data_IF_578853680387
#
_entry.id   IF_578853680387
#
_cell.length_a   1.000
_cell.length_b   1.000
_cell.length_c   1.000
_cell.angle_alpha   90.00
_cell.angle_beta   90.00
_cell.angle_gamma   90.00
#
_symmetry.space_group_name_H-M   'P 1'
#
loop_
_entity.id
_entity.type
_entity.pdbx_description
1 polymer ?
#
# COMPACT_ATOMS: atom_id res chain seq x y z
N UNK A 1 0.90 -20.03 -18.21
CA UNK A 1 0.64 -18.93 -17.75
C UNK A 1 1.04 -17.68 -17.93
N UNK A 2 0.32 -16.52 -17.53
CA UNK A 2 0.22 -15.25 -17.47
C UNK A 2 1.47 -14.63 -16.18
N UNK A 3 1.89 -13.81 -16.07
CA UNK A 3 2.66 -13.22 -14.90
C UNK A 3 1.69 -11.64 -14.19
N UNK A 4 1.51 -12.10 -12.99
CA UNK A 4 1.13 -10.90 -12.74
C UNK A 4 1.80 -9.84 -12.99
N UNK A 5 1.73 -8.41 -13.09
CA UNK A 5 2.55 -7.42 -13.39
C UNK A 5 2.33 -6.29 -12.13
N UNK A 6 1.06 -5.99 -11.92
CA UNK A 6 0.65 -5.00 -11.24
C UNK A 6 -0.80 -5.23 -10.82
N UNK A 7 -1.05 -4.69 -9.61
CA UNK A 7 -2.04 -4.84 -8.36
C UNK A 7 -2.86 -3.75 -7.79
N UNK A 8 -4.37 -3.52 -8.30
CA UNK A 8 -4.38 -2.68 -7.57
C UNK A 8 -5.14 -2.96 -6.07
N UNK A 9 -5.17 -3.02 -4.57
CA UNK A 9 -5.48 -3.27 -3.39
C UNK A 9 -6.65 -1.79 -3.32
N UNK A 10 -7.46 -2.34 -2.91
CA UNK A 10 -9.13 -1.24 -2.75
C UNK A 10 -8.75 -1.41 -1.27
N UNK A 11 -8.91 -0.27 -0.23
CA UNK A 11 -8.85 0.11 1.08
C UNK A 11 -7.43 -0.09 1.45
N UNK A 12 -6.76 1.01 2.35
CA UNK A 12 -5.80 1.56 2.65
C UNK A 12 -5.69 1.43 4.29
N UNK A 13 -6.79 0.69 5.12
CA UNK A 13 -6.68 0.06 6.10
C UNK A 13 -5.92 -1.48 6.43
N UNK A 14 -5.62 -1.40 8.08
CA UNK A 14 -4.59 -2.36 8.22
C UNK A 14 -4.42 -3.57 7.44
N UNK A 15 -5.30 -4.44 6.62
CA UNK A 15 -5.09 -5.59 6.30
C UNK A 15 -4.36 -5.14 4.84
N UNK A 16 -5.28 -4.00 4.14
CA UNK A 16 -5.71 -4.04 2.53
C UNK A 16 -3.78 -2.95 2.55
N UNK A 17 -3.12 -2.59 3.43
CA UNK A 17 -2.24 -1.81 3.62
C UNK A 17 -0.90 -2.80 3.60
N UNK A 18 -1.18 -4.09 4.36
CA UNK A 18 -0.31 -5.12 4.53
C UNK A 18 -0.32 -6.19 3.43
N UNK A 19 -0.86 -6.41 2.38
CA UNK A 19 -1.81 -6.96 1.25
C UNK A 19 -0.36 -5.99 0.20
N UNK A 20 -0.89 -4.78 0.15
CA UNK A 20 -0.13 -4.15 -0.76
C UNK A 20 1.39 -4.24 -0.13
N UNK A 21 2.22 -4.37 0.79
CA UNK A 21 3.34 -4.28 1.52
C UNK A 21 3.72 -5.74 0.43
N UNK A 22 2.93 -6.87 1.42
CA UNK A 22 3.29 -8.33 0.65
C UNK A 22 3.58 -7.98 -1.33
N UNK A 23 2.76 -7.88 -1.71
CA UNK A 23 2.90 -7.92 -3.03
C UNK A 23 3.88 -6.72 -3.82
N UNK A 24 4.20 -5.88 -2.92
CA UNK A 24 5.20 -5.11 -3.43
C UNK A 24 6.35 -6.03 -3.13
N UNK A 25 6.25 -6.50 -2.52
CA UNK A 25 7.73 -7.45 -1.76
C UNK A 25 8.43 -8.29 -2.69
N UNK A 26 7.00 -8.75 -3.54
CA UNK A 26 7.08 -9.53 -4.75
C UNK A 26 7.17 -9.45 -5.98
N UNK A 27 8.01 -7.85 -5.98
CA UNK A 27 8.44 -7.21 -6.99
C UNK A 27 6.89 -6.65 -8.04
N UNK A 28 5.93 -7.09 -7.81
CA UNK A 28 5.05 -6.20 -8.46
C UNK A 28 4.50 -4.70 -8.54
N UNK A 29 3.96 -4.02 -9.03
CA UNK A 29 3.76 -3.02 -9.16
C UNK A 29 2.45 -2.42 -8.62
N UNK A 30 2.46 -2.18 -7.53
CA UNK A 30 0.79 -2.03 -6.22
C UNK A 30 0.22 -0.47 -6.59
N UNK A 31 -0.47 -0.11 -6.81
CA UNK A 31 -1.47 1.06 -6.58
C UNK A 31 -2.06 0.36 -4.62
N UNK A 32 -2.20 1.15 -4.10
CA UNK A 32 -2.86 1.53 -2.90
C UNK A 32 -3.79 2.65 -2.95
N UNK A 33 -5.17 2.21 -2.87
CA UNK A 33 -6.06 3.16 -3.25
C UNK A 33 -7.56 2.69 -1.75
N UNK A 34 -7.77 4.46 -1.70
CA UNK A 34 -8.83 4.19 -0.21
C UNK A 34 -9.61 5.60 -1.02
N UNK A 35 -10.56 5.83 -0.15
CA UNK A 35 -11.64 6.80 -0.38
C UNK A 35 -10.76 8.29 0.31
N UNK A 36 -11.37 9.17 -0.45
CA UNK A 36 -11.09 10.41 -0.15
C UNK A 36 -11.73 10.99 1.19
N UNK A 37 -11.21 11.19 1.85
CA UNK A 37 -11.70 11.99 3.17
C UNK A 37 -12.21 12.94 2.49
N UNK A 38 -13.66 13.66 3.38
CA UNK A 38 -14.48 14.80 2.94
C UNK A 38 -13.89 16.34 3.41
N UNK A 39 -13.29 16.97 3.06
CA UNK A 39 -12.68 18.27 3.42
C UNK A 39 -11.43 18.35 3.73
N UNK A 40 -10.12 16.98 3.14
CA UNK A 40 -9.30 17.00 3.02
C UNK A 40 -8.87 17.70 1.52
N UNK A 41 -8.12 18.42 1.89
CA UNK A 41 -6.99 19.16 0.26
C UNK A 41 -6.19 17.37 -0.09
N UNK A 42 -5.19 16.50 0.10
CA UNK A 42 -4.83 15.57 0.18
C UNK A 42 -5.68 14.41 0.08
N UNK A 43 -5.85 14.16 -1.57
CA UNK A 43 -6.83 12.87 -1.97
C UNK A 43 -6.32 11.73 -1.47
N UNK A 44 -4.85 11.74 -1.32
CA UNK A 44 -4.32 10.67 -0.72
C UNK A 44 -3.81 10.18 0.55
N UNK A 45 -4.62 11.46 1.51
CA UNK A 45 -4.21 11.46 3.07
C UNK A 45 -4.05 9.95 3.60
N UNK A 46 -5.14 9.00 3.03
CA UNK A 46 -5.41 8.16 3.88
C UNK A 46 -4.22 6.24 3.39
N UNK A 47 -4.39 6.95 1.97
CA UNK A 47 -3.18 5.60 1.54
C UNK A 47 -1.58 5.67 2.12
N UNK A 48 -0.95 7.38 1.24
CA UNK A 48 -0.18 7.83 2.40
C UNK A 48 -0.19 7.65 3.62
N UNK A 49 -1.12 7.87 4.47
CA UNK A 49 -0.77 7.81 5.64
C UNK A 49 -0.65 6.51 6.25
N UNK A 50 -1.33 4.83 5.50
CA UNK A 50 -1.08 4.06 5.54
C UNK A 50 0.39 3.15 5.48
N UNK A 51 0.78 3.86 4.39
CA UNK A 51 2.43 3.65 3.72
C UNK A 51 3.28 4.18 4.82
N UNK A 52 3.24 5.41 5.51
CA UNK A 52 4.14 5.91 6.40
C UNK A 52 3.89 5.11 7.71
N UNK A 53 3.12 4.34 7.91
CA UNK A 53 2.26 3.19 9.57
C UNK A 53 3.23 2.32 8.91
N UNK A 54 3.48 1.60 7.81
CA UNK A 54 4.17 0.47 7.21
C UNK A 54 5.64 0.45 7.48
N UNK A 55 6.25 1.77 6.79
CA UNK A 55 7.67 1.93 6.98
C UNK A 55 8.04 1.88 8.52
N UNK A 56 7.17 2.01 9.64
CA UNK A 56 7.41 2.30 10.84
C UNK A 56 6.92 0.93 12.15
N UNK A 57 6.65 0.04 10.86
CA UNK A 57 6.45 -1.12 12.11
C UNK A 57 7.63 -1.95 11.87
N UNK A 58 7.25 -2.58 13.13
CA UNK A 58 7.86 -3.67 13.47
C UNK A 58 7.64 -5.50 13.94
N UNK A 59 7.93 -6.23 12.87
CA UNK A 59 8.83 -6.47 12.10
C UNK A 59 8.28 -5.47 10.81
N UNK A 60 9.25 -4.91 10.17
CA UNK A 60 9.46 -4.63 8.66
C UNK A 60 8.01 -5.07 7.68
N UNK A 61 6.96 -4.83 7.25
CA UNK A 61 6.39 -5.39 6.21
C UNK A 61 7.43 -5.04 4.91
N UNK A 62 7.54 -3.97 4.65
CA UNK A 62 8.56 -3.32 3.65
C UNK A 62 10.13 -3.91 3.71
N UNK A 63 9.78 -4.69 2.59
CA UNK A 63 11.97 -5.27 2.83
C UNK A 63 12.60 -4.54 1.92
N UNK A 64 12.15 -3.71 1.33
CA UNK A 64 13.50 -3.09 0.27
C UNK A 64 12.58 -1.91 -0.13
N UNK A 65 13.94 -1.07 -0.99
CA UNK A 65 13.69 0.35 -1.34
C UNK A 65 12.66 0.58 -2.69
N UNK A 66 12.03 -1.08 -3.13
CA UNK A 66 11.72 -1.37 -4.21
C UNK A 66 9.84 -1.51 -4.24
N UNK A 67 10.11 -1.83 -2.79
CA UNK A 67 8.40 -2.38 -1.95
C UNK A 67 7.79 -0.81 -1.67
#
# INVERSE_FOLDING_TARGET
MMAIKSVAVIGAGVMGASIAAHVANAGCKVLLLDIVKPGEANRNAIAEGAIEKLKKMDPAPLMGSRA
#
